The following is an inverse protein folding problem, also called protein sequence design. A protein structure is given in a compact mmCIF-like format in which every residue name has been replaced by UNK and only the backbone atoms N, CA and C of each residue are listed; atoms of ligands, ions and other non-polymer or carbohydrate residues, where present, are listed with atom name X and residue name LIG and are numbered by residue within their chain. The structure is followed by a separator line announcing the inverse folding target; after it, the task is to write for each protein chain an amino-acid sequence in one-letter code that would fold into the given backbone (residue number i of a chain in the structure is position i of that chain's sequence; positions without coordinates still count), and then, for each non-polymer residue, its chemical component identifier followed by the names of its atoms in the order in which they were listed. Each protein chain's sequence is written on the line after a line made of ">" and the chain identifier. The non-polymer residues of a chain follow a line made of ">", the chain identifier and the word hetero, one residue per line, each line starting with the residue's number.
data_IF_594364610080
#
_entry.id   IF_594364610080
#
_cell.length_a   1.000
_cell.length_b   1.000
_cell.length_c   1.000
_cell.angle_alpha   90.00
_cell.angle_beta   90.00
_cell.angle_gamma   90.00
#
_symmetry.space_group_name_H-M   'P 1'
#
loop_
_entity.id
_entity.type
_entity.pdbx_description
1 polymer ?
#
# COMPACT_ATOMS: atom_id res chain seq x y z
N UNK A 1 -44.83 -49.53 12.46
CA UNK A 1 -44.31 -48.97 13.30
C UNK A 1 -42.91 -48.30 13.21
N UNK A 2 -43.52 -47.28 12.33
CA UNK A 2 -42.40 -46.46 12.02
C UNK A 2 -42.00 -45.02 13.25
N UNK A 3 -41.48 -45.20 13.53
CA UNK A 3 -40.93 -44.14 14.82
C UNK A 3 -40.26 -42.79 14.18
N UNK A 4 -41.32 -41.63 14.45
CA UNK A 4 -40.40 -40.30 13.98
C UNK A 4 -40.15 -40.16 15.19
N UNK A 5 -38.51 -39.79 14.77
CA UNK A 5 -37.23 -39.19 15.38
C UNK A 5 -37.86 -37.91 15.29
N UNK A 6 -37.93 -37.17 16.41
CA UNK A 6 -38.61 -35.78 16.71
C UNK A 6 -37.00 -35.29 16.74
N UNK A 7 -36.58 -34.48 15.92
CA UNK A 7 -35.04 -33.49 15.89
C UNK A 7 -35.95 -32.67 16.25
N UNK A 8 -35.25 -32.37 18.08
CA UNK A 8 -35.38 -31.22 18.90
C UNK A 8 -34.41 -30.67 18.52
N UNK A 9 -34.39 -29.74 17.21
CA UNK A 9 -33.62 -28.79 16.96
C UNK A 9 -32.87 -28.05 18.16
N UNK A 10 -31.79 -28.00 18.41
CA UNK A 10 -31.23 -26.94 19.29
C UNK A 10 -31.68 -25.78 19.06
N UNK A 11 -32.51 -24.95 18.93
CA UNK A 11 -32.84 -23.68 18.49
C UNK A 11 -32.13 -22.53 19.86
N UNK A 12 -30.73 -22.37 18.96
CA UNK A 12 -29.99 -21.34 20.11
C UNK A 12 -31.09 -20.02 20.10
N UNK A 13 -30.98 -19.42 21.49
CA UNK A 13 -31.96 -18.82 22.34
C UNK A 13 -31.66 -17.38 21.64
N UNK A 14 -32.35 -16.67 21.83
CA UNK A 14 -32.40 -14.87 21.09
C UNK A 14 -31.45 -14.20 21.87
N UNK A 15 -31.23 -14.60 23.33
CA UNK A 15 -29.98 -13.82 23.88
C UNK A 15 -28.41 -14.34 23.27
N UNK A 16 -28.63 -15.79 23.05
CA UNK A 16 -27.27 -16.22 22.21
C UNK A 16 -26.91 -15.82 21.04
N UNK A 17 -27.94 -15.61 20.20
CA UNK A 17 -27.88 -15.13 19.10
C UNK A 17 -27.56 -13.39 18.54
N UNK A 18 -28.19 -12.58 19.89
CA UNK A 18 -27.87 -11.48 19.88
C UNK A 18 -26.27 -11.40 20.71
N UNK A 19 -25.71 -11.91 21.32
CA UNK A 19 -23.99 -11.95 21.81
C UNK A 19 -23.50 -12.70 20.69
N UNK A 20 -23.90 -13.12 19.48
CA UNK A 20 -22.64 -13.95 18.68
C UNK A 20 -22.71 -12.94 17.88
N UNK A 21 -23.81 -12.33 17.35
CA UNK A 21 -24.14 -10.55 16.34
C UNK A 21 -22.92 -9.62 16.97
N UNK A 22 -22.90 -9.39 18.55
CA UNK A 22 -22.08 -8.14 19.23
C UNK A 22 -20.68 -9.02 19.07
N UNK A 23 -20.56 -9.95 19.10
CA UNK A 23 -18.92 -10.40 19.35
C UNK A 23 -18.31 -10.37 17.82
N UNK A 24 -19.06 -11.08 16.55
CA UNK A 24 -18.89 -10.61 15.38
C UNK A 24 -18.73 -9.26 14.63
N UNK A 25 -19.38 -8.68 15.34
CA UNK A 25 -19.38 -6.88 15.09
C UNK A 25 -17.77 -6.16 15.75
N UNK A 26 -17.43 -6.54 16.90
CA UNK A 26 -16.76 -6.50 17.53
C UNK A 26 -15.47 -7.17 16.94
N UNK A 27 -15.37 -8.25 17.02
CA UNK A 27 -14.17 -8.99 16.21
C UNK A 27 -13.99 -8.18 15.01
N UNK A 28 -14.98 -8.07 14.17
CA UNK A 28 -14.61 -7.44 12.83
C UNK A 28 -13.94 -5.84 13.28
N UNK A 29 -14.45 -4.95 14.45
CA UNK A 29 -14.08 -3.66 14.21
C UNK A 29 -12.79 -4.07 14.70
N UNK A 30 -12.29 -5.02 15.46
CA UNK A 30 -10.86 -5.37 15.69
C UNK A 30 -10.09 -5.42 14.82
N UNK A 31 -10.33 -6.57 13.78
CA UNK A 31 -9.29 -6.82 12.82
C UNK A 31 -9.24 -5.62 11.93
N UNK A 32 -10.62 -4.23 11.85
CA UNK A 32 -10.40 -3.13 11.38
C UNK A 32 -9.52 -2.28 12.01
N UNK A 33 -8.99 -2.28 12.92
CA UNK A 33 -8.73 -0.77 13.69
C UNK A 33 -7.01 -1.94 13.85
N UNK A 34 -6.26 -3.31 14.05
CA UNK A 34 -5.38 -3.57 13.69
C UNK A 34 -5.22 -3.16 12.02
N UNK A 35 -6.31 -3.51 11.52
CA UNK A 35 -5.54 -3.72 9.78
C UNK A 35 -5.09 -2.13 9.72
N UNK A 36 -5.48 -1.07 10.45
CA UNK A 36 -5.25 0.68 10.28
C UNK A 36 -3.96 0.47 11.31
N UNK A 37 -3.71 -0.25 11.80
CA UNK A 37 -2.54 0.20 12.67
C UNK A 37 -1.07 -0.42 12.16
N UNK A 38 -1.49 -1.56 11.49
CA UNK A 38 -0.57 -2.39 10.26
C UNK A 38 0.03 -1.44 8.48
N UNK A 39 -1.25 -0.58 8.61
CA UNK A 39 -1.29 0.15 7.51
C UNK A 39 -0.50 1.95 7.63
N UNK A 40 -0.77 1.91 8.80
CA UNK A 40 -0.02 2.98 9.62
C UNK A 40 1.72 2.89 9.88
N UNK A 41 2.13 1.52 10.29
CA UNK A 41 3.38 0.81 10.58
C UNK A 41 3.86 0.87 9.20
N UNK A 42 3.26 0.53 7.95
CA UNK A 42 3.72 0.27 6.76
C UNK A 42 3.85 2.08 6.14
N UNK A 43 3.07 2.48 6.16
CA UNK A 43 3.28 3.88 5.81
C UNK A 43 4.30 4.49 6.78
N UNK A 44 4.55 4.26 7.82
CA UNK A 44 5.96 5.03 8.96
C UNK A 44 7.10 4.43 8.49
N UNK A 45 7.24 2.95 7.75
CA UNK A 45 8.47 2.72 7.29
C UNK A 45 8.99 3.11 5.78
N UNK A 46 7.99 3.12 4.98
CA UNK A 46 7.77 4.29 4.00
C UNK A 46 8.58 5.36 3.91
N UNK A 47 8.10 6.03 4.80
CA UNK A 47 8.27 7.68 5.27
C UNK A 47 9.65 7.43 5.93
N UNK A 48 10.34 6.35 6.82
CA UNK A 48 11.75 6.39 7.00
C UNK A 48 12.96 5.81 5.65
N UNK A 49 12.15 4.83 4.99
CA UNK A 49 13.17 5.05 3.88
C UNK A 49 13.19 5.46 3.02
N UNK A 50 12.16 6.70 3.10
CA UNK A 50 12.07 7.68 2.17
C UNK A 50 13.08 9.27 2.34
N UNK A 51 13.09 9.28 3.83
CA UNK A 51 14.14 9.95 4.44
C UNK A 51 15.13 9.27 4.29
N UNK A 52 15.39 8.11 4.36
CA UNK A 52 16.79 7.24 3.96
C UNK A 52 17.43 7.51 2.73
N UNK A 53 16.44 7.82 1.18
CA UNK A 53 16.77 7.76 0.10
C UNK A 53 17.46 9.43 -0.11
N UNK A 54 16.48 10.45 0.69
CA UNK A 54 17.04 11.88 0.31
C UNK A 54 18.03 11.87 1.40
N UNK A 55 18.23 11.55 2.63
CA UNK A 55 20.06 11.77 3.16
C UNK A 55 20.47 11.13 2.36
N UNK A 56 20.64 9.78 1.65
CA UNK A 56 21.80 9.37 0.93
C UNK A 56 22.15 10.20 -0.50
N UNK A 57 20.76 10.82 -1.45
CA UNK A 57 20.79 11.33 -2.46
C UNK A 57 21.15 12.58 -1.94
N UNK A 58 21.31 13.43 -0.57
CA UNK A 58 22.07 14.89 0.01
C UNK A 58 23.39 14.24 -0.02
N UNK A 59 24.53 13.23 0.52
CA UNK A 59 25.25 12.81 0.82
C UNK A 59 26.33 12.31 -0.52
N UNK A 60 25.66 11.97 -1.67
CA UNK A 60 26.16 11.62 -2.78
C UNK A 60 25.85 13.20 -3.58
N UNK A 61 25.09 14.19 -3.88
CA UNK A 61 24.87 15.36 -3.97
C UNK A 61 26.65 16.73 -3.59
N UNK A 62 26.23 15.59 -2.27
CA UNK A 62 27.64 16.65 -1.63
C UNK A 62 28.98 15.88 -1.90
N UNK A 63 28.82 14.72 -1.92
CA UNK A 63 29.92 13.59 -3.01
C UNK A 63 30.22 14.63 -4.31
N UNK A 64 29.41 14.65 -5.16
CA UNK A 64 29.67 15.07 -6.70
C UNK A 64 30.25 17.13 -6.56
N UNK A 65 29.75 17.42 -5.50
CA UNK A 65 30.27 19.18 -5.30
C UNK A 65 31.85 18.87 -4.89
N UNK A 66 31.95 17.58 -4.39
CA UNK A 66 33.41 17.53 -3.87
C UNK A 66 34.10 17.07 -4.48
N UNK A 67 33.78 16.12 -5.73
CA UNK A 67 34.47 15.66 -6.94
C UNK A 67 34.69 16.69 -8.16
N UNK A 68 33.89 17.68 -7.99
CA UNK A 68 33.76 19.16 -8.81
C UNK A 68 34.96 20.13 -8.51
N UNK A 69 35.26 20.73 -7.50
CA UNK A 69 36.21 20.94 -6.76
C UNK A 69 37.24 20.75 -7.15
N UNK A 70 37.84 19.77 -7.29
CA UNK A 70 39.64 19.28 -7.51
C UNK A 70 39.42 19.89 -8.83
N UNK A 71 38.82 19.22 -10.16
CA UNK A 71 39.29 19.99 -11.47
C UNK A 71 39.24 21.42 -11.22
N UNK A 72 38.50 22.07 -10.66
CA UNK A 72 38.12 23.44 -10.30
C UNK A 72 38.90 23.93 -9.91
N UNK A 73 39.64 23.57 -8.84
CA UNK A 73 41.11 24.47 -7.99
C UNK A 73 42.02 23.63 -9.27
N UNK A 74 42.43 22.45 -9.78
CA UNK A 74 43.11 22.16 -11.04
C UNK A 74 43.49 23.34 -11.97
N UNK A 75 42.09 23.83 -12.65
CA UNK A 75 41.71 24.47 -13.72
C UNK A 75 42.44 26.47 -13.61
N UNK A 76 42.21 26.80 -11.87
CA UNK A 76 42.67 27.89 -11.04
C UNK A 76 44.40 27.87 -11.41
N UNK A 77 44.59 26.73 -11.10
CA UNK A 77 46.73 26.70 -11.13
C UNK A 77 46.76 26.92 -12.82
N UNK A 78 45.97 26.98 -13.73
CA UNK A 78 46.73 26.91 -15.23
C UNK A 78 46.92 25.95 -15.95
N UNK A 79 46.90 24.33 -15.50
CA UNK A 79 47.40 23.29 -16.05
C UNK A 79 46.42 22.29 -17.35
N UNK A 80 45.42 23.31 -17.05
CA UNK A 80 44.44 22.83 -18.07
C UNK A 80 43.75 23.88 -18.71
N UNK A 81 42.80 23.38 -19.84
CA UNK A 81 42.19 24.27 -20.73
C UNK A 81 40.65 24.31 -20.13
N UNK A 82 40.11 25.57 -19.70
CA UNK A 82 39.36 25.84 -18.42
C UNK A 82 37.99 25.37 -18.96
N UNK A 83 37.37 25.47 -20.12
CA UNK A 83 36.31 25.06 -21.03
C UNK A 83 36.40 23.73 -20.67
N UNK A 84 37.49 22.84 -21.14
CA UNK A 84 37.45 21.51 -21.41
C UNK A 84 36.84 20.80 -20.14
N UNK A 85 37.73 21.45 -19.06
CA UNK A 85 37.45 21.28 -17.51
C UNK A 85 35.99 20.73 -16.94
N UNK A 86 35.64 22.47 -17.85
CA UNK A 86 34.25 22.56 -16.81
C UNK A 86 32.84 21.49 -17.71
N UNK A 87 32.98 21.48 -18.79
CA UNK A 87 32.36 20.79 -19.86
C UNK A 87 32.22 19.67 -19.30
N UNK A 88 33.31 18.88 -18.87
CA UNK A 88 33.38 17.51 -18.52
C UNK A 88 32.78 17.48 -16.99
N UNK A 89 33.34 17.89 -16.22
CA UNK A 89 32.66 18.36 -14.61
C UNK A 89 31.52 18.28 -14.68
N UNK A 90 30.48 19.36 -15.89
CA UNK A 90 28.94 18.98 -15.70
C UNK A 90 28.10 17.90 -16.19
N UNK A 91 28.78 17.26 -17.43
CA UNK A 91 28.15 16.21 -17.82
C UNK A 91 28.67 15.29 -16.40
N UNK A 92 29.63 14.83 -15.86
CA UNK A 92 29.77 13.49 -14.84
C UNK A 92 28.64 14.04 -13.79
N UNK A 93 28.33 15.61 -13.45
CA UNK A 93 27.63 15.98 -12.07
C UNK A 93 26.51 15.36 -12.67
N UNK A 94 25.61 15.57 -13.68
CA UNK A 94 23.89 15.61 -15.03
C UNK A 94 24.29 13.99 -14.60
N UNK A 95 24.76 13.49 -14.69
CA UNK A 95 25.19 12.22 -14.97
C UNK A 95 24.78 10.83 -13.71
N UNK A 96 25.78 11.84 -12.63
CA UNK A 96 25.75 11.26 -11.45
C UNK A 96 24.35 11.48 -10.65
N UNK A 97 23.87 12.83 -10.81
CA UNK A 97 22.48 13.11 -10.77
C UNK A 97 21.01 12.20 -11.60
N UNK A 98 21.35 11.86 -12.52
CA UNK A 98 20.48 11.27 -13.68
C UNK A 98 20.54 9.83 -12.62
N UNK A 99 21.57 9.11 -12.46
CA UNK A 99 21.73 7.75 -12.21
C UNK A 99 21.39 7.65 -10.37
N UNK A 100 21.45 8.52 -9.55
CA UNK A 100 21.50 8.44 -8.50
C UNK A 100 20.32 8.97 -7.79
N UNK A 101 19.62 10.29 -8.04
CA UNK A 101 18.44 10.78 -8.17
C UNK A 101 17.16 10.22 -8.69
N UNK A 102 17.57 10.26 -10.26
CA UNK A 102 16.25 10.38 -10.76
C UNK A 102 15.36 8.47 -10.50
N UNK A 103 16.49 7.24 -11.21
CA UNK A 103 16.14 5.92 -10.54
C UNK A 103 15.25 6.00 -9.45
N UNK A 104 16.17 5.81 -8.45
CA UNK A 104 15.56 5.41 -7.07
C UNK A 104 13.76 6.12 -6.41
N UNK A 105 14.18 8.03 -6.67
CA UNK A 105 12.67 8.79 -7.04
C UNK A 105 11.83 7.98 -7.92
N UNK A 106 12.21 7.84 -9.02
CA UNK A 106 11.00 7.47 -10.03
C UNK A 106 10.43 6.20 -9.43
N UNK A 107 11.29 4.86 -8.61
CA UNK A 107 10.99 3.76 -8.23
C UNK A 107 9.91 4.16 -6.57
N UNK A 108 10.31 4.98 -5.91
CA UNK A 108 9.68 4.85 -4.77
C UNK A 108 8.05 6.07 -5.40
N UNK A 109 7.97 6.88 -6.32
CA UNK A 109 6.79 7.14 -6.91
C UNK A 109 6.29 6.38 -7.42
N UNK A 110 6.49 5.31 -8.08
CA UNK A 110 5.67 3.95 -8.52
C UNK A 110 5.41 2.84 -7.58
N UNK A 111 6.09 2.34 -6.40
CA UNK A 111 6.14 2.22 -5.17
C UNK A 111 4.62 2.64 -4.55
N UNK A 112 5.04 4.34 -3.88
CA UNK A 112 3.62 4.87 -3.39
C UNK A 112 2.45 5.11 -4.25
N UNK A 113 2.57 5.10 -5.74
CA UNK A 113 1.14 4.98 -6.65
C UNK A 113 0.56 3.47 -6.34
N UNK A 114 1.86 2.39 -6.53
CA UNK A 114 1.02 0.72 -6.69
C UNK A 114 0.09 0.92 -4.92
N UNK A 115 0.93 1.44 -4.07
CA UNK A 115 0.39 1.23 -2.39
C UNK A 115 -0.51 2.53 -2.30
N UNK A 116 -1.18 3.28 -2.79
CA UNK A 116 -2.12 4.41 -2.65
C UNK A 116 -3.20 3.38 -3.95
N UNK A 117 -3.25 2.57 -4.81
CA UNK A 117 -3.93 1.99 -4.92
C UNK A 117 -4.58 0.72 -4.01
N UNK A 118 -3.58 -0.08 -3.80
CA UNK A 118 -4.03 -1.33 -2.62
C UNK A 118 -4.86 -0.64 -1.13
N UNK A 119 -4.23 0.35 -1.06
CA UNK A 119 -4.89 1.12 0.10
C UNK A 119 -6.50 1.71 -0.42
N UNK A 120 -6.75 2.44 -1.55
CA UNK A 120 -7.74 2.61 -2.20
C UNK A 120 -8.75 1.21 -1.90
N UNK A 121 -8.18 0.30 -2.57
CA UNK A 121 -8.83 -0.72 -2.88
C UNK A 121 -9.35 -1.87 -1.28
N UNK A 122 -8.41 -1.77 -0.50
CA UNK A 122 -8.87 -2.39 0.73
C UNK A 122 -9.63 -1.19 1.46
N UNK A 123 -9.93 -0.05 1.04
CA UNK A 123 -10.33 0.82 2.07
C UNK A 123 -12.28 0.51 1.45
N UNK A 124 -12.09 0.83 0.13
CA UNK A 124 -13.34 0.15 -0.43
C UNK A 124 -13.83 -0.95 -0.08
N UNK A 125 -12.99 -2.34 0.02
CA UNK A 125 -13.85 -3.32 0.47
C UNK A 125 -14.36 -3.43 2.07
N UNK A 126 -13.33 -2.88 2.94
CA UNK A 126 -13.70 -2.88 4.26
C UNK A 126 -15.10 -1.66 4.33
N UNK A 127 -15.33 -0.53 3.34
CA UNK A 127 -16.09 0.00 3.65
C UNK A 127 -17.90 -1.06 3.58
N UNK A 128 -17.36 -1.12 1.97
CA UNK A 128 -18.93 -2.43 1.46
C UNK A 128 -18.72 -3.43 2.52
N UNK A 129 -17.86 -4.34 3.29
CA UNK A 129 -18.18 -5.66 4.04
C UNK A 129 -18.73 -4.46 5.36
N UNK A 130 -18.25 -3.30 6.08
CA UNK A 130 -19.16 -2.53 6.97
C UNK A 130 -20.26 -2.44 6.92
N UNK A 131 -21.06 -2.00 5.56
CA UNK A 131 -22.31 -1.92 5.14
C UNK A 131 -23.06 -2.79 5.07
N UNK A 132 -22.48 -4.00 4.67
CA UNK A 132 -23.81 -5.22 4.44
C UNK A 132 -23.42 -5.85 5.71
N UNK A 133 -22.82 -5.62 6.80
CA UNK A 133 -23.07 -6.69 8.29
C UNK A 133 -23.44 -5.21 8.88
N UNK A 134 -24.10 -4.14 8.72
CA UNK A 134 -24.92 -3.29 9.41
C UNK A 134 -26.03 -3.57 8.95
N UNK A 135 -26.36 -3.99 7.51
CA UNK A 135 -27.44 -4.64 6.87
C UNK A 135 -27.78 -5.58 7.84
N UNK A 136 -27.28 -6.75 8.18
CA UNK A 136 -27.44 -7.92 8.42
C UNK A 136 -28.10 -8.09 9.69
N UNK A 137 -29.43 -8.71 9.15
CA UNK A 137 -30.49 -9.57 10.35
C UNK A 137 -30.26 -10.72 10.59
N UNK A 138 -29.79 -11.24 11.54
CA UNK A 138 -29.58 -12.13 12.01
C UNK A 138 -30.94 -12.91 12.24
N UNK A 139 -31.92 -12.63 12.07
CA UNK A 139 -32.67 -13.06 12.79
C UNK A 139 -33.54 -13.69 11.42
N UNK A 140 -33.18 -13.31 10.45
CA UNK A 140 -33.64 -13.38 8.94
C UNK A 140 -32.70 -14.79 8.09
N UNK A 141 -32.71 -16.12 8.73
CA UNK A 141 -31.56 -16.83 8.13
C UNK A 141 -31.35 -16.57 5.95
N UNK A 142 -32.43 -16.32 5.43
CA UNK A 142 -31.67 -15.78 4.25
C UNK A 142 -31.03 -14.47 3.88
N UNK A 143 -31.38 -13.51 5.15
CA UNK A 143 -30.27 -12.28 4.63
C UNK A 143 -28.92 -12.51 5.25
N UNK A 144 -28.80 -13.94 6.28
CA UNK A 144 -26.92 -14.05 6.06
C UNK A 144 -26.46 -14.47 4.88
N UNK A 145 -27.12 -15.69 4.50
CA UNK A 145 -26.67 -16.19 3.18
C UNK A 145 -26.56 -15.36 2.24
N UNK A 146 -27.66 -13.90 1.52
CA UNK A 146 -26.85 -13.17 1.13
C UNK A 146 -26.06 -12.19 1.29
N UNK A 147 -25.80 -11.60 3.25
CA UNK A 147 -24.79 -11.02 3.38
C UNK A 147 -23.33 -11.60 3.28
N UNK A 148 -23.40 -12.97 3.11
CA UNK A 148 -22.12 -13.91 2.87
C UNK A 148 -21.84 -13.50 1.28
N UNK A 149 -22.54 -14.12 0.68
CA UNK A 149 -22.71 -13.53 -1.06
C UNK A 149 -22.17 -12.26 -1.07
N UNK A 150 -22.80 -11.13 -0.51
CA UNK A 150 -22.50 -9.78 -1.08
C UNK A 150 -20.77 -9.44 -0.22
N UNK A 151 -20.55 -10.25 0.94
CA UNK A 151 -19.05 -10.14 1.50
C UNK A 151 -18.14 -11.06 0.12
N UNK A 152 -18.63 -11.56 -0.09
CA UNK A 152 -17.52 -12.66 -1.01
C UNK A 152 -17.71 -11.85 -2.36
N UNK A 153 -18.36 -11.22 -3.24
CA UNK A 153 -18.46 -10.19 -3.78
C UNK A 153 -17.99 -8.90 -4.21
N UNK A 154 -17.86 -8.69 -2.95
CA UNK A 154 -17.09 -6.88 -2.57
C UNK A 154 -15.38 -7.66 -2.70
N UNK A 155 -15.05 -9.00 -1.89
CA UNK A 155 -13.96 -9.44 -1.67
C UNK A 155 -13.66 -9.57 -3.23
N UNK A 156 -14.09 -10.35 -4.18
CA UNK A 156 -13.92 -10.29 -5.71
C UNK A 156 -13.64 -9.04 -6.38
N UNK A 157 -14.15 -8.43 -6.39
CA UNK A 157 -14.29 -6.97 -6.77
C UNK A 157 -13.19 -6.17 -6.31
N UNK A 158 -12.73 -5.97 -5.09
CA UNK A 158 -11.49 -5.81 -4.01
C UNK A 158 -10.20 -6.18 -4.95
N UNK A 159 -10.21 -7.77 -5.27
CA UNK A 159 -9.12 -8.57 -5.81
C UNK A 159 -9.05 -7.86 -7.44
N UNK A 160 -10.49 -8.15 -8.18
CA UNK A 160 -10.08 -7.59 -9.23
C UNK A 160 -9.53 -6.26 -9.71
N UNK A 161 -10.01 -4.82 -8.48
CA UNK A 161 -9.21 -3.49 -9.08
C UNK A 161 -7.64 -3.60 -8.87
N UNK A 162 -7.43 -4.64 -7.57
CA UNK A 162 -6.09 -4.63 -7.83
C UNK A 162 -5.20 -5.30 -9.19
N UNK A 163 -5.90 -6.47 -9.54
CA UNK A 163 -5.49 -7.18 -10.43
C UNK A 163 -5.26 -6.52 -11.58
N UNK A 164 -6.62 -5.85 -12.17
CA UNK A 164 -6.74 -4.80 -13.90
C UNK A 164 -5.75 -3.75 -13.41
N UNK A 165 -5.27 -3.07 -12.14
CA UNK A 165 -4.14 -2.59 -11.66
C UNK A 165 -2.81 -2.77 -11.84
N UNK A 166 -2.61 -4.17 -11.74
CA UNK A 166 -1.30 -4.47 -12.06
C UNK A 166 -1.38 -5.18 -13.63
N UNK A 167 -2.30 -5.51 -13.91
CA UNK A 167 -2.38 -6.01 -15.66
C UNK A 167 -2.30 -4.46 -16.25
N UNK A 168 -2.96 -3.33 -16.01
CA UNK A 168 -3.00 -1.90 -16.82
C UNK A 168 -1.28 -1.72 -16.76
N UNK A 169 -0.65 -1.68 -16.06
CA UNK A 169 0.73 -1.51 -15.24
C UNK A 169 1.68 -2.23 -16.59
N UNK A 170 1.34 -3.87 -17.05
CA UNK A 170 2.34 -4.76 -17.68
C UNK A 170 2.05 -4.61 -19.04
N UNK A 171 0.74 -3.79 -19.34
CA UNK A 171 0.74 -3.53 -20.88
C UNK A 171 1.16 -2.06 -21.44
N UNK A 172 1.70 -1.04 -20.40
CA UNK A 172 1.83 0.03 -20.04
C UNK A 172 4.11 0.10 -20.77
N UNK A 173 4.18 -0.76 -20.34
CA UNK A 173 5.71 -1.35 -20.66
C UNK A 173 6.53 -1.65 -21.88
#
# INVERSE_FOLDING_TARGET
>A
MTGASTETGNMISADERMKANEFIVRFLQNIMDDGKVELGKLRRKLSVTYWVIILLSIIMFALGIMLLSVPAIAAFYGQIDKMQSLITAGFGLADLAALFLFRPLERIHTIMGDMSQIILALNSYQTQVGLRLMELDVTNRPSMGQTAINVSEAAKESIKLVQDYFESRETEK
#
